data_IF_189894056924
#
_entry.id   IF_189894056924
#
_cell.length_a   1.000
_cell.length_b   1.000
_cell.length_c   1.000
_cell.angle_alpha   90.00
_cell.angle_beta   90.00
_cell.angle_gamma   90.00
#
_symmetry.space_group_name_H-M   'P 1'
#
loop_
_entity.id
_entity.type
_entity.pdbx_description
1 polymer ?
#
# COMPACT_ATOMS: atom_id res chain seq x y z
N UNK A 1 -3.67 -3.91 34.41
CA UNK A 1 -4.15 -3.49 33.31
C UNK A 1 -3.41 -3.39 32.13
N UNK A 2 -2.67 -4.44 31.80
CA UNK A 2 -1.91 -4.75 30.04
C UNK A 2 -3.09 -5.23 29.56
N UNK A 3 -3.84 -6.33 29.89
CA UNK A 3 -4.66 -6.40 29.01
C UNK A 3 -6.38 -5.95 28.55
N UNK A 4 -6.62 -5.28 29.25
CA UNK A 4 -7.29 -3.66 28.74
C UNK A 4 -6.60 -2.90 27.83
N UNK A 5 -5.67 -2.58 27.76
CA UNK A 5 -4.75 -1.49 26.43
C UNK A 5 -5.01 -2.68 25.45
N UNK A 6 -4.57 -3.74 25.42
CA UNK A 6 -4.58 -4.93 24.46
C UNK A 6 -5.72 -4.93 23.57
N UNK A 7 -6.29 -5.15 24.55
CA UNK A 7 -8.16 -5.46 23.85
C UNK A 7 -8.29 -3.51 22.93
N UNK A 8 -8.13 -2.78 23.69
CA UNK A 8 -8.17 -1.57 23.40
C UNK A 8 -7.89 -1.17 21.66
N UNK A 9 -6.28 -1.75 21.96
CA UNK A 9 -5.61 -1.65 20.48
C UNK A 9 -6.01 -2.29 19.46
N UNK A 10 -6.62 -3.91 19.90
CA UNK A 10 -7.27 -4.66 18.95
C UNK A 10 -8.10 -4.21 17.96
N UNK A 11 -9.10 -3.41 18.85
CA UNK A 11 -10.80 -3.12 18.75
C UNK A 11 -10.27 -1.61 17.40
N UNK A 12 -9.56 -0.34 18.07
CA UNK A 12 -8.81 0.63 17.07
C UNK A 12 -8.23 0.08 16.16
N UNK A 13 -8.01 -1.04 15.60
CA UNK A 13 -7.03 -1.56 14.96
C UNK A 13 -7.99 -2.61 13.69
N UNK A 14 -9.07 -3.26 13.97
CA UNK A 14 -10.25 -3.65 13.70
C UNK A 14 -11.17 -2.38 13.18
N UNK A 15 -11.63 -1.44 13.76
CA UNK A 15 -12.42 -0.41 13.07
C UNK A 15 -11.41 0.59 12.11
N UNK A 16 -10.69 0.63 12.51
CA UNK A 16 -9.61 1.33 11.16
C UNK A 16 -9.68 0.19 9.67
N UNK A 17 -9.24 -1.00 10.20
CA UNK A 17 -9.23 -2.10 8.61
C UNK A 17 -10.34 -2.04 8.36
N UNK A 18 -11.94 -1.58 9.44
CA UNK A 18 -13.15 -1.89 8.46
C UNK A 18 -13.15 -0.16 7.76
N UNK A 19 -12.59 0.69 8.46
CA UNK A 19 -12.71 2.26 7.43
C UNK A 19 -12.06 2.12 6.22
N UNK A 20 -11.07 1.26 6.41
CA UNK A 20 -10.26 1.54 4.78
C UNK A 20 -10.73 0.26 4.15
N UNK A 21 -11.16 -0.67 4.53
CA UNK A 21 -12.17 -1.47 3.75
C UNK A 21 -13.31 -0.97 2.98
N UNK A 22 -14.45 -0.16 3.60
CA UNK A 22 -15.11 0.58 2.70
C UNK A 22 -14.28 1.74 1.77
N UNK A 23 -13.34 2.66 2.26
CA UNK A 23 -12.71 3.25 1.43
C UNK A 23 -12.11 2.84 0.55
N UNK A 24 -11.56 1.69 0.27
CA UNK A 24 -11.10 0.99 -0.85
C UNK A 24 -12.68 0.31 -1.71
N UNK A 25 -13.75 -0.03 -1.22
CA UNK A 25 -14.64 0.17 -2.10
C UNK A 25 -15.25 0.78 -2.65
N UNK A 26 -15.31 2.31 -2.11
CA UNK A 26 -15.55 3.65 -2.56
C UNK A 26 -14.62 4.18 -4.03
N UNK A 27 -13.29 3.58 -3.82
CA UNK A 27 -12.30 3.93 -4.64
C UNK A 27 -12.21 3.08 -5.87
N UNK A 28 -12.71 1.87 -5.75
CA UNK A 28 -12.62 0.82 -6.68
C UNK A 28 -14.37 1.61 -7.74
N UNK A 29 -15.43 2.11 -7.11
CA UNK A 29 -16.48 2.75 -7.73
C UNK A 29 -15.69 3.65 -8.34
N UNK A 30 -15.23 4.31 -7.70
CA UNK A 30 -14.64 5.98 -8.63
C UNK A 30 -13.81 5.59 -9.68
N UNK A 31 -12.73 4.54 -9.43
CA UNK A 31 -11.76 4.16 -10.30
C UNK A 31 -12.84 3.69 -11.82
N UNK A 32 -13.88 3.44 -11.70
CA UNK A 32 -14.71 3.02 -13.22
C UNK A 32 -15.06 4.43 -13.72
N UNK A 33 -15.18 5.20 -12.80
CA UNK A 33 -15.79 6.35 -13.74
C UNK A 33 -14.63 7.45 -14.03
N UNK A 34 -13.89 7.95 -13.14
CA UNK A 34 -12.28 8.48 -13.10
C UNK A 34 -11.09 8.03 -13.47
N UNK A 35 -10.28 8.46 -14.30
CA UNK A 35 -8.90 8.50 -14.44
C UNK A 35 -8.20 8.17 -12.62
N UNK A 36 -7.41 6.66 -13.08
CA UNK A 36 -6.36 6.72 -11.86
C UNK A 36 -5.86 8.16 -11.53
N UNK A 37 -5.51 8.94 -11.87
CA UNK A 37 -4.14 9.63 -11.50
C UNK A 37 -6.06 11.06 -10.89
N UNK A 38 -6.96 11.21 -11.23
CA UNK A 38 -7.41 12.02 -10.96
C UNK A 38 -8.65 11.47 -8.99
N UNK A 39 -8.22 10.31 -9.17
CA UNK A 39 -9.19 9.67 -7.91
C UNK A 39 -7.67 9.29 -6.73
N UNK A 40 -6.52 9.43 -7.39
CA UNK A 40 -5.32 9.68 -6.38
C UNK A 40 -5.22 11.11 -5.87
N UNK A 41 -5.84 11.62 -6.93
CA UNK A 41 -5.79 13.83 -6.40
C UNK A 41 -6.83 13.99 -5.58
N UNK A 42 -7.92 13.61 -5.83
CA UNK A 42 -8.78 13.93 -4.87
C UNK A 42 -9.10 12.92 -3.68
N UNK A 43 -8.43 11.43 -3.50
CA UNK A 43 -7.97 11.23 -2.33
C UNK A 43 -7.57 11.80 -1.65
N UNK A 44 -5.82 12.19 -1.82
CA UNK A 44 -4.86 12.86 -1.70
C UNK A 44 -5.68 14.49 -1.22
N UNK A 45 -6.46 15.04 -2.22
CA UNK A 45 -6.82 16.24 -1.58
C UNK A 45 -7.72 16.25 -0.44
N UNK A 46 -9.08 15.21 -0.31
CA UNK A 46 -9.61 15.16 0.82
C UNK A 46 -9.16 14.87 2.02
N UNK A 47 -8.01 14.10 1.86
CA UNK A 47 -7.12 14.20 3.44
C UNK A 47 -6.46 15.02 4.06
N UNK A 48 -5.82 16.12 3.15
CA UNK A 48 -5.22 17.97 3.67
C UNK A 48 -5.96 18.30 4.93
N UNK A 49 -7.43 18.36 4.76
CA UNK A 49 -7.63 19.46 5.53
C UNK A 49 -8.18 18.32 7.39
N UNK A 50 -7.83 17.36 6.88
CA UNK A 50 -7.80 16.23 8.42
C UNK A 50 -6.42 16.22 9.18
N UNK A 51 -5.23 16.62 8.25
CA UNK A 51 -3.83 16.74 8.38
C UNK A 51 -3.70 17.42 8.91
N UNK A 52 -4.39 18.53 8.07
CA UNK A 52 -3.49 20.20 8.39
C UNK A 52 -4.34 20.85 9.47
N UNK A 53 -5.48 20.40 9.80
CA UNK A 53 -6.77 21.20 10.74
C UNK A 53 -5.78 21.20 12.17
N UNK A 54 -5.79 19.94 12.73
CA UNK A 54 -4.78 19.97 14.21
C UNK A 54 -3.89 20.19 13.90
N UNK A 55 -2.82 20.56 13.18
CA UNK A 55 -1.48 20.89 12.80
C UNK A 55 -1.19 22.81 13.08
N UNK A 56 -2.85 23.16 12.45
CA UNK A 56 -2.66 24.35 12.11
C UNK A 56 -3.31 24.83 13.73
N UNK A 57 -4.37 24.45 14.08
CA UNK A 57 -5.26 24.76 15.61
C UNK A 57 -3.85 24.34 16.82
N UNK A 58 -2.98 23.50 16.86
CA UNK A 58 -2.02 22.89 17.70
C UNK A 58 -0.37 24.32 17.24
N UNK A 59 -0.90 25.51 16.70
CA UNK A 59 0.37 26.28 16.35
C UNK A 59 1.81 25.76 15.60
N UNK A 60 1.79 24.47 15.34
CA UNK A 60 2.96 23.12 15.29
C UNK A 60 3.80 23.12 13.70
N UNK A 61 3.02 24.41 12.94
CA UNK A 61 4.06 24.86 11.71
C UNK A 61 4.69 24.46 11.41
N UNK A 62 5.85 25.01 12.21
CA UNK A 62 7.11 25.46 12.17
C UNK A 62 7.94 23.85 12.44
N UNK A 63 7.04 22.40 12.76
CA UNK A 63 7.36 21.20 13.05
C UNK A 63 7.70 20.28 11.53
N UNK A 64 6.85 21.23 11.04
CA UNK A 64 6.79 20.60 8.96
C UNK A 64 7.77 21.05 8.59
N UNK A 65 8.45 21.65 8.91
CA UNK A 65 10.30 21.76 8.51
C UNK A 65 10.63 20.36 7.82
N UNK A 66 11.04 20.15 6.46
CA UNK A 66 11.43 18.78 6.06
C UNK A 66 13.50 19.09 6.31
N UNK A 67 13.75 18.11 7.05
CA UNK A 67 15.43 17.90 7.54
C UNK A 67 15.76 17.45 5.93
N UNK A 68 15.66 16.81 5.39
CA UNK A 68 15.85 16.34 3.77
C UNK A 68 14.69 16.27 2.50
N UNK A 69 15.00 17.86 2.24
CA UNK A 69 13.85 17.85 1.16
C UNK A 69 14.03 16.93 -0.36
N UNK A 70 15.24 16.04 -0.68
CA UNK A 70 15.24 15.22 -1.09
C UNK A 70 14.67 14.10 -1.20
N UNK A 71 14.68 13.38 -0.12
CA UNK A 71 14.51 12.31 0.44
C UNK A 71 12.44 12.57 0.43
N UNK A 72 12.37 13.57 0.75
CA UNK A 72 10.66 13.94 1.03
C UNK A 72 10.25 13.51 -0.28
N UNK A 73 10.98 14.51 -1.49
CA UNK A 73 10.48 14.29 -2.87
C UNK A 73 10.15 13.18 -3.41
N UNK A 74 11.38 12.47 -3.21
CA UNK A 74 11.80 11.11 -3.66
C UNK A 74 10.89 10.27 -3.16
N UNK A 75 10.21 10.23 -1.09
CA UNK A 75 9.58 9.24 -1.13
C UNK A 75 8.07 9.82 -1.60
N UNK A 76 7.60 11.08 -2.13
CA UNK A 76 6.61 11.18 -2.52
C UNK A 76 6.06 11.18 -3.56
N UNK A 77 7.28 11.28 -4.87
CA UNK A 77 6.88 10.75 -6.03
C UNK A 77 7.00 9.26 -6.06
N UNK A 78 7.23 8.05 -5.53
CA UNK A 78 7.19 6.85 -4.95
C UNK A 78 5.74 6.73 -4.69
N UNK A 79 5.17 7.36 -3.92
CA UNK A 79 3.75 7.02 -2.62
C UNK A 79 2.88 7.79 -4.01
N UNK A 80 3.15 8.44 -4.99
CA UNK A 80 2.40 9.00 -6.45
C UNK A 80 2.06 7.50 -7.37
N UNK A 81 3.14 7.57 -7.63
CA UNK A 81 3.10 5.85 -8.76
C UNK A 81 2.46 5.37 -7.93
N UNK A 82 2.86 4.34 -6.69
CA UNK A 82 2.39 3.74 -6.03
C UNK A 82 0.77 3.75 -6.13
N UNK A 83 0.24 4.39 -5.49
CA UNK A 83 -1.31 5.19 -5.94
C UNK A 83 -1.85 4.82 -6.48
N UNK A 84 -1.32 5.73 -8.17
CA UNK A 84 -1.96 5.20 -8.94
C UNK A 84 -1.39 3.98 -9.70
N UNK A 85 -0.64 3.12 -8.91
CA UNK A 85 -0.62 1.86 -10.26
C UNK A 85 -1.32 0.93 -9.64
N UNK A 86 -1.79 1.14 -7.82
CA UNK A 86 -2.84 0.67 -7.01
C UNK A 86 -4.01 0.58 -7.92
N UNK A 87 -4.63 2.21 -8.10
CA UNK A 87 -5.94 2.38 -8.02
C UNK A 87 -6.13 1.83 -9.90
N UNK A 88 -5.02 2.01 -10.54
CA UNK A 88 -5.33 1.18 -12.15
C UNK A 88 -5.20 -0.49 -11.83
N UNK A 89 -4.44 -0.66 -10.87
CA UNK A 89 -5.02 -2.36 -10.57
C UNK A 89 -5.99 -2.60 -10.33
N UNK A 90 -6.78 -2.11 -9.46
CA UNK A 90 -8.40 -2.49 -8.83
C UNK A 90 -9.08 -2.36 -9.62
N UNK A 91 -8.72 -0.72 -11.28
CA UNK A 91 -9.62 -0.58 -11.81
C UNK A 91 -9.94 -1.86 -12.95
N UNK A 92 -8.42 -2.37 -13.23
CA UNK A 92 -8.25 -3.54 -14.32
C UNK A 92 -8.84 -5.03 -13.76
N UNK A 93 -8.41 -5.32 -12.83
CA UNK A 93 -8.39 -6.33 -11.75
C UNK A 93 -10.02 -6.36 -10.61
N UNK A 94 -9.79 -7.41 -10.11
CA UNK A 94 -11.04 -7.65 -8.88
C UNK A 94 -9.88 -6.84 -7.97
N UNK A 95 -11.08 -6.40 -6.94
CA UNK A 95 -10.14 -6.37 -5.30
C UNK A 95 -9.47 -7.15 -4.53
N UNK A 96 -10.64 -8.48 -4.95
CA UNK A 96 -9.59 -9.57 -4.32
C UNK A 96 -8.30 -10.00 -4.58
N UNK A 97 -7.67 -10.00 -5.94
CA UNK A 97 -6.62 -9.81 -6.82
C UNK A 97 -5.76 -8.99 -6.19
N UNK A 98 -6.29 -7.58 -6.72
CA UNK A 98 -5.35 -6.21 -5.85
C UNK A 98 -4.93 -6.94 -4.59
N UNK A 99 -5.42 -6.83 -4.08
CA UNK A 99 -5.29 -6.62 -2.42
C UNK A 99 -4.68 -8.51 -2.44
N UNK A 100 -4.29 -9.51 -3.08
CA UNK A 100 -3.81 -10.43 -2.60
C UNK A 100 -1.76 -10.58 -2.94
N UNK A 101 -2.04 -9.36 -4.30
CA UNK A 101 -0.77 -9.59 -4.69
C UNK A 101 -0.36 -8.35 -3.73
N UNK A 102 -0.90 -7.39 -3.40
CA UNK A 102 -0.40 -5.92 -2.16
C UNK A 102 0.04 -6.70 -1.01
N UNK A 103 -0.53 -8.29 -0.44
CA UNK A 103 -0.70 -8.65 0.29
C UNK A 103 1.27 -9.18 0.59
N UNK A 104 1.57 -9.52 -0.41
CA UNK A 104 3.23 -9.77 -0.81
C UNK A 104 3.47 -8.29 -0.32
N UNK A 105 3.99 -7.48 -0.57
CA UNK A 105 4.30 -6.09 -0.03
C UNK A 105 5.15 -6.32 1.26
N UNK A 106 4.97 -7.21 2.71
CA UNK A 106 5.89 -6.91 3.55
C UNK A 106 6.85 -8.32 3.39
N UNK A 107 6.71 -9.42 2.44
CA UNK A 107 7.29 -9.76 2.09
C UNK A 107 8.95 -9.60 1.31
N UNK A 108 8.16 -8.28 0.37
CA UNK A 108 9.08 -8.17 -0.03
C UNK A 108 10.19 -6.89 0.36
N UNK A 109 9.63 -6.10 0.90
CA UNK A 109 10.00 -5.41 2.24
C UNK A 109 10.90 -6.11 3.06
N UNK A 110 10.72 -7.09 3.30
CA UNK A 110 11.36 -8.18 4.29
C UNK A 110 13.00 -8.48 3.67
N UNK A 111 12.47 -9.03 2.08
CA UNK A 111 13.71 -9.12 0.94
C UNK A 111 14.64 -8.18 0.86
N UNK A 112 14.41 -6.99 0.91
CA UNK A 112 14.99 -5.78 0.66
C UNK A 112 15.82 -5.17 1.36
N UNK A 113 15.15 -5.79 2.48
CA UNK A 113 15.78 -5.03 4.09
C UNK A 113 17.33 -5.96 4.30
N UNK A 114 17.33 -6.91 3.73
CA UNK A 114 18.66 -8.02 3.75
C UNK A 114 19.75 -6.75 3.18
N UNK A 115 19.90 -6.49 1.67
CA UNK A 115 20.60 -5.78 0.95
C UNK A 115 20.79 -4.77 1.31
N UNK A 116 19.60 -4.12 1.59
CA UNK A 116 20.15 -2.22 1.74
C UNK A 116 20.18 -1.88 3.49
N UNK A 117 19.61 -2.78 4.96
CA UNK A 117 19.69 -2.53 6.14
C UNK A 117 21.11 -3.11 6.39
N UNK A 118 21.98 -4.16 5.49
CA UNK A 118 22.76 -5.22 6.32
C UNK A 118 22.20 -6.15 7.45
N UNK A 119 20.87 -6.55 7.45
CA UNK A 119 20.40 -7.30 8.27
C UNK A 119 20.38 -8.86 7.73
N UNK A 120 20.29 -9.49 8.84
CA UNK A 120 21.01 -11.24 8.45
C UNK A 120 19.29 -11.85 8.58
N UNK A 121 18.76 -11.72 7.69
CA UNK A 121 17.33 -12.51 7.33
C UNK A 121 17.80 -14.12 7.60
N UNK A 122 16.97 -14.85 8.63
CA UNK A 122 17.61 -16.11 8.86
C UNK A 122 16.76 -17.00 7.66
N UNK A 123 17.00 -18.57 7.80
CA UNK A 123 16.71 -19.35 6.26
C UNK A 123 15.45 -19.47 6.09
N UNK A 124 14.93 -19.94 8.16
CA UNK A 124 13.64 -20.00 7.88
C UNK A 124 12.24 -18.76 7.07
N UNK A 125 13.13 -17.22 6.85
CA UNK A 125 12.60 -16.27 6.74
C UNK A 125 12.47 -16.06 4.63
N UNK A 126 13.33 -16.88 4.44
CA UNK A 126 13.59 -17.11 3.13
C UNK A 126 12.73 -17.99 2.79
N UNK A 127 12.78 -19.12 3.53
CA UNK A 127 11.33 -19.84 3.16
C UNK A 127 10.03 -19.47 2.86
N UNK A 128 9.75 -18.67 3.99
CA UNK A 128 8.42 -18.11 3.91
C UNK A 128 8.27 -17.06 2.99
N UNK A 129 9.41 -16.27 3.15
CA UNK A 129 9.22 -15.53 1.45
C UNK A 129 8.94 -15.92 0.40
N UNK A 130 9.86 -16.83 0.25
CA UNK A 130 9.41 -18.66 -0.97
C UNK A 130 7.75 -18.59 -1.30
N UNK A 131 7.33 -19.43 0.12
CA UNK A 131 5.73 -19.67 0.26
C UNK A 131 5.05 -18.72 -0.52
N UNK A 132 5.49 -17.48 0.91
CA UNK A 132 4.37 -16.61 0.33
C UNK A 132 4.56 -15.77 -1.01
N UNK A 133 5.07 -16.04 -1.62
CA UNK A 133 5.39 -15.62 -3.43
C UNK A 133 5.14 -16.34 -4.37
N UNK A 134 5.09 -17.33 -3.72
CA UNK A 134 4.54 -18.83 -4.59
C UNK A 134 3.04 -18.80 -5.05
N UNK A 135 2.31 -18.99 -3.17
CA UNK A 135 1.01 -18.56 -3.08
C UNK A 135 0.29 -17.39 -4.38
N UNK A 136 1.30 -16.15 -4.55
CA UNK A 136 1.13 -15.09 -5.28
C UNK A 136 0.96 -15.46 -6.61
N UNK A 137 2.07 -15.85 -7.04
CA UNK A 137 2.25 -16.65 -8.58
C UNK A 137 1.07 -17.66 -8.96
N UNK A 138 0.84 -18.31 -8.02
CA UNK A 138 -0.14 -19.91 -8.06
C UNK A 138 -1.50 -18.74 -7.97
N UNK A 139 -1.49 -17.47 -7.65
CA UNK A 139 -3.01 -16.63 -7.59
C UNK A 139 -3.29 -15.95 -8.94
N UNK A 140 -2.04 -15.41 -9.45
CA UNK A 140 -2.08 -14.18 -10.64
C UNK A 140 -2.01 -15.44 -11.92
N UNK A 141 -1.56 -16.56 -11.78
CA UNK A 141 -1.67 -17.54 -12.69
C UNK A 141 -3.02 -18.17 -13.86
N UNK A 142 -3.17 -17.83 -15.03
CA UNK A 142 -3.96 -17.90 -15.69
C UNK A 142 -5.26 -19.14 -15.66
N UNK A 143 -5.97 -19.08 -14.99
CA UNK A 143 -7.46 -19.98 -15.09
C UNK A 143 -8.12 -19.81 -16.26
N UNK A 144 -8.07 -20.38 -17.28
CA UNK A 144 -8.60 -20.85 -18.22
C UNK A 144 -8.27 -20.06 -19.55
N UNK A 145 -6.83 -19.94 -20.07
CA UNK A 145 -6.24 -19.75 -21.56
C UNK A 145 -6.54 -18.31 -22.03
N UNK A 146 -6.16 -17.78 -20.75
CA UNK A 146 -6.30 -16.12 -20.90
C UNK A 146 -5.01 -15.45 -20.96
N UNK A 147 -3.91 -14.53 -20.98
CA UNK A 147 -2.62 -14.06 -20.81
C UNK A 147 -2.41 -14.41 -19.35
N UNK A 148 -0.99 -14.56 -19.78
CA UNK A 148 -0.27 -14.68 -18.42
C UNK A 148 -0.08 -13.79 -17.33
N UNK A 149 -0.32 -12.27 -17.56
CA UNK A 149 -0.27 -11.45 -16.70
C UNK A 149 -1.43 -10.33 -17.51
N UNK A 150 -1.96 -10.06 -16.63
CA UNK A 150 -3.07 -9.15 -16.88
C UNK A 150 -2.48 -7.66 -16.31
N UNK A 151 -2.57 -6.09 -17.41
CA UNK A 151 -2.39 -4.96 -16.92
C UNK A 151 -2.49 -4.95 -15.58
N UNK A 152 -3.72 -5.21 -15.08
CA UNK A 152 -3.69 -5.02 -13.65
C UNK A 152 -3.23 -5.86 -12.44
N UNK A 153 -2.53 -6.87 -13.19
CA UNK A 153 -1.37 -8.07 -11.94
C UNK A 153 -0.27 -6.85 -12.13
N UNK A 154 0.47 -6.79 -13.80
CA UNK A 154 1.93 -5.69 -13.63
C UNK A 154 1.65 -3.99 -12.90
N UNK A 155 0.92 -3.57 -12.71
CA UNK A 155 0.50 -2.45 -12.06
C UNK A 155 0.32 -2.33 -10.58
N UNK A 156 -0.26 -3.77 -10.07
CA UNK A 156 -0.02 -3.86 -8.48
C UNK A 156 1.13 -4.49 -8.14
N UNK A 157 2.23 -5.32 -9.05
CA UNK A 157 3.38 -5.26 -8.56
C UNK A 157 4.02 -4.23 -8.78
N UNK A 158 4.11 -2.78 -9.48
CA UNK A 158 4.66 -1.94 -9.69
C UNK A 158 4.21 -0.95 -8.26
N UNK A 159 2.81 -1.14 -7.77
CA UNK A 159 2.74 -0.56 -6.58
C UNK A 159 3.11 -1.20 -5.46
N UNK A 160 3.63 -2.55 -5.13
CA UNK A 160 4.10 -3.18 -4.30
C UNK A 160 5.41 -2.81 -4.24
N UNK A 161 6.14 -2.60 -5.56
CA UNK A 161 7.50 -2.64 -5.51
C UNK A 161 8.08 -1.61 -4.91
N UNK A 162 7.31 0.03 -5.53
CA UNK A 162 7.12 1.09 -5.03
C UNK A 162 6.88 1.47 -3.79
N UNK A 163 6.12 0.54 -3.17
CA UNK A 163 5.72 0.73 -1.92
C UNK A 163 6.56 0.24 -0.60
N UNK A 164 7.38 -0.75 -1.56
CA UNK A 164 8.64 -1.18 -0.45
C UNK A 164 9.69 -0.37 -0.50
N UNK A 165 10.06 0.10 -1.81
CA UNK A 165 11.05 1.14 -1.97
C UNK A 165 10.80 2.54 -1.28
N UNK A 166 9.89 3.26 -0.44
CA UNK A 166 9.66 4.16 0.07
C UNK A 166 9.27 4.41 1.37
#
# INVERSE_FOLDING_TARGET
>A
MHASEHMRGIVAMLVAIAFFAVMDAQLKLLAGHYGPMQVAFLRGASSLPFVLLPILLRGRLARLKPVNVRLHLLRGVLSVVMLGSFIFAVRESSLATTYSIFMCAPLVVAALSAPMLGERVVGAQWGAIGVGLAGVLLMIAPRGGGEWVSLGALAAVVAVATYSLS
#
